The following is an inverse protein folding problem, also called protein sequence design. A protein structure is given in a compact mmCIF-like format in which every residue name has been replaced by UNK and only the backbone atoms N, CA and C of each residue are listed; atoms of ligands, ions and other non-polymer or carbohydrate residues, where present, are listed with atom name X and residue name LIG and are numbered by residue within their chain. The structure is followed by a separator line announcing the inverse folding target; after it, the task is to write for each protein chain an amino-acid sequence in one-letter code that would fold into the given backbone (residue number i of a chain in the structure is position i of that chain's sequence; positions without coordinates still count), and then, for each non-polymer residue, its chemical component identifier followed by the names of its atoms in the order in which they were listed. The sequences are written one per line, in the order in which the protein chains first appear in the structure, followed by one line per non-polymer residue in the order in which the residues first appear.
data_IF_508483349373
#
_entry.id   IF_508483349373
#
_cell.length_a   1.000
_cell.length_b   1.000
_cell.length_c   1.000
_cell.angle_alpha   90.00
_cell.angle_beta   90.00
_cell.angle_gamma   90.00
#
_symmetry.space_group_name_H-M   'P 1'
#
loop_
_entity.id
_entity.type
_entity.pdbx_description
1 polymer ?
#
# COMPACT_ATOMS: atom_id res chain seq x y z
N UNK A 1 -0.65 -20.22 0.17
CA UNK A 1 -1.06 -19.37 0.95
C UNK A 1 -2.07 -19.26 2.00
N UNK A 2 -3.08 -19.92 2.00
CA UNK A 2 -4.33 -20.04 3.04
C UNK A 2 -3.63 -20.83 3.35
N UNK A 3 -3.45 -22.51 2.60
CA UNK A 3 -3.37 -23.88 3.39
C UNK A 3 -1.94 -23.91 4.49
N UNK A 4 -1.43 -22.74 4.27
CA UNK A 4 -0.31 -22.33 5.05
C UNK A 4 -0.25 -22.07 6.39
N UNK A 5 -1.65 -21.56 6.85
CA UNK A 5 -2.04 -21.01 7.91
C UNK A 5 -3.31 -21.66 8.42
N UNK A 6 -3.58 -22.66 7.64
CA UNK A 6 -5.00 -22.76 8.01
C UNK A 6 -4.95 -23.98 9.50
N UNK A 7 -3.88 -24.92 9.77
CA UNK A 7 -4.38 -25.83 11.23
C UNK A 7 -2.69 -25.22 11.51
N UNK A 8 -2.06 -24.41 11.53
CA UNK A 8 -0.43 -23.82 11.89
C UNK A 8 -1.05 -22.32 12.69
N UNK A 9 0.06 -22.36 13.47
CA UNK A 9 0.15 -21.14 14.05
C UNK A 9 1.49 -20.20 13.24
N UNK A 10 1.27 -19.41 12.74
CA UNK A 10 2.35 -18.79 11.86
C UNK A 10 2.47 -17.29 12.80
N UNK A 11 3.25 -17.20 13.23
CA UNK A 11 3.77 -15.86 13.22
C UNK A 11 4.34 -14.74 12.30
N UNK A 12 4.88 -14.96 10.84
CA UNK A 12 5.32 -14.33 10.42
C UNK A 12 4.92 -15.29 9.11
N UNK A 13 4.62 -14.41 7.49
CA UNK A 13 4.84 -15.24 6.77
C UNK A 13 5.12 -14.42 5.53
N UNK A 14 6.30 -14.86 4.29
CA UNK A 14 6.78 -14.33 3.42
C UNK A 14 6.60 -14.54 2.51
N UNK A 15 5.95 -13.98 1.80
CA UNK A 15 5.31 -13.55 0.06
C UNK A 15 6.16 -13.40 -0.43
N UNK A 16 6.69 -13.87 -1.28
CA UNK A 16 7.70 -13.39 -2.74
C UNK A 16 6.82 -12.81 -3.75
N UNK A 17 6.61 -11.90 -4.50
CA UNK A 17 5.98 -11.04 -5.79
C UNK A 17 4.20 -11.81 -6.11
N UNK A 18 3.64 -10.69 -5.06
CA UNK A 18 2.16 -11.11 -5.03
C UNK A 18 2.27 -10.05 -6.75
N UNK A 19 1.57 -11.22 -7.58
CA UNK A 19 1.60 -10.29 -8.94
C UNK A 19 -0.39 -10.59 -9.75
N UNK A 20 -0.89 -11.37 -8.96
CA UNK A 20 -2.10 -11.72 -9.04
C UNK A 20 -3.29 -11.43 -8.37
N UNK A 21 -4.34 -11.10 -9.00
CA UNK A 21 -5.88 -11.21 -7.58
C UNK A 21 -6.31 -11.88 -6.94
N UNK A 22 -6.00 -13.52 -6.97
CA UNK A 22 -5.77 -14.88 -6.51
C UNK A 22 -5.16 -14.49 -5.27
N UNK A 23 -3.66 -13.85 -5.70
CA UNK A 23 -2.62 -14.14 -4.20
C UNK A 23 -3.29 -12.97 -3.50
N UNK A 24 -3.95 -11.99 -4.19
CA UNK A 24 -4.55 -10.75 -3.32
C UNK A 24 -5.45 -10.89 -2.43
N UNK A 25 -6.38 -12.00 -2.72
CA UNK A 25 -7.59 -12.30 -1.95
C UNK A 25 -6.94 -13.38 -0.83
N UNK A 26 -6.18 -14.02 -1.40
CA UNK A 26 -5.39 -15.07 -0.47
C UNK A 26 -4.43 -14.53 0.94
N UNK A 27 -3.77 -13.38 0.47
CA UNK A 27 -3.40 -12.24 1.46
C UNK A 27 -4.33 -11.86 2.12
N UNK A 28 -5.40 -11.35 1.64
CA UNK A 28 -6.54 -11.08 2.60
C UNK A 28 -7.16 -11.74 3.72
N UNK A 29 -7.48 -13.05 3.13
CA UNK A 29 -7.63 -13.71 4.10
C UNK A 29 -6.08 -14.54 5.03
N UNK A 30 -5.57 -14.28 4.79
CA UNK A 30 -4.42 -14.58 5.63
C UNK A 30 -4.09 -13.72 6.88
N UNK A 31 -4.68 -12.22 6.08
CA UNK A 31 -4.56 -10.79 7.39
C UNK A 31 -5.28 -11.05 8.26
N UNK A 32 -6.00 -11.71 8.14
CA UNK A 32 -7.85 -11.69 9.08
C UNK A 32 -7.03 -12.84 10.11
N UNK A 33 -5.81 -13.99 10.14
CA UNK A 33 -6.18 -15.05 10.68
C UNK A 33 -4.85 -14.31 12.19
N UNK A 34 -3.82 -13.36 11.96
CA UNK A 34 -3.48 -12.69 12.60
C UNK A 34 -1.68 -13.08 12.52
N UNK A 35 -1.37 -13.54 11.45
CA UNK A 35 0.33 -13.48 11.35
C UNK A 35 0.59 -12.11 10.67
N UNK A 36 1.46 -11.22 11.03
CA UNK A 36 2.43 -10.85 10.41
C UNK A 36 3.05 -10.98 8.76
N UNK A 37 2.53 -10.14 8.11
CA UNK A 37 2.72 -10.76 6.48
C UNK A 37 4.11 -9.61 6.35
N UNK A 38 4.65 -10.19 5.57
CA UNK A 38 5.87 -9.20 4.92
C UNK A 38 5.90 -10.12 3.20
N UNK A 39 5.40 -8.83 2.57
CA UNK A 39 5.79 -8.99 0.52
C UNK A 39 6.24 -8.15 -0.23
N UNK A 40 6.83 -8.25 -1.15
CA UNK A 40 7.06 -8.08 -2.41
C UNK A 40 6.05 -7.68 -3.39
N UNK A 41 5.91 -6.85 -3.98
CA UNK A 41 5.13 -6.66 -5.51
C UNK A 41 5.52 -5.69 -6.27
N UNK A 42 4.97 -5.89 -7.88
CA UNK A 42 5.82 -5.03 -8.70
C UNK A 42 5.42 -3.56 -8.85
N UNK A 43 6.17 -2.73 -9.10
CA UNK A 43 5.12 -0.98 -9.01
C UNK A 43 5.35 -0.33 -8.07
N UNK A 44 5.25 1.01 -8.71
CA UNK A 44 5.18 1.73 -7.64
C UNK A 44 3.34 2.23 -6.76
N UNK A 45 3.81 2.82 -5.65
CA UNK A 45 2.68 2.76 -4.72
C UNK A 45 1.48 3.30 -5.68
N UNK A 46 1.65 4.58 -6.54
CA UNK A 46 0.27 5.18 -7.19
C UNK A 46 0.49 4.15 -8.33
N UNK A 47 0.71 3.77 -9.23
CA UNK A 47 0.54 2.47 -9.84
C UNK A 47 -0.20 1.52 -9.14
N UNK A 48 0.24 0.78 -7.92
CA UNK A 48 -0.52 -0.15 -6.89
C UNK A 48 -1.79 -0.03 -7.09
N UNK A 49 -2.41 1.30 -6.71
CA UNK A 49 -3.47 1.84 -6.55
C UNK A 49 -4.59 1.95 -7.87
N UNK A 50 -4.25 1.73 -8.50
CA UNK A 50 -4.39 2.23 -9.99
C UNK A 50 -4.70 0.43 -10.36
N UNK A 51 -3.97 -0.16 -10.23
CA UNK A 51 -4.03 -2.20 -10.81
C UNK A 51 -5.65 -2.50 -10.27
N UNK A 52 -6.10 -2.69 -10.95
CA UNK A 52 -7.26 -3.97 -10.77
C UNK A 52 -7.31 -5.17 -10.38
N UNK A 53 -6.11 -5.57 -10.14
CA UNK A 53 -5.67 -6.76 -9.33
C UNK A 53 -4.86 -6.58 -8.15
N UNK A 54 -4.11 -5.73 -8.40
CA UNK A 54 -3.03 -5.37 -7.14
C UNK A 54 -3.52 -4.24 -6.26
N UNK A 55 -4.93 -3.75 -6.50
CA UNK A 55 -5.14 -2.58 -5.88
C UNK A 55 -5.73 -2.96 -4.73
N UNK A 56 -6.02 -4.27 -3.82
CA UNK A 56 -6.61 -5.07 -3.03
C UNK A 56 -5.81 -4.69 -1.91
N UNK A 57 -4.19 -5.32 -2.19
CA UNK A 57 -2.93 -5.00 -1.13
C UNK A 57 -3.17 -3.72 -0.15
N UNK A 58 -3.73 -2.54 -0.83
CA UNK A 58 -3.39 -1.30 -0.09
C UNK A 58 -5.08 -0.40 0.01
N UNK A 59 -6.04 -1.82 0.51
CA UNK A 59 -7.86 -1.26 0.74
C UNK A 59 -8.29 -1.45 -0.31
N UNK A 60 -7.77 -1.30 -1.74
CA UNK A 60 -8.59 -0.95 -2.95
C UNK A 60 -9.11 0.09 -3.00
N UNK A 61 -9.89 0.15 -4.09
CA UNK A 61 -10.96 2.04 -4.14
C UNK A 61 -12.21 1.62 -5.09
N UNK A 62 -13.23 2.04 -4.64
CA UNK A 62 -14.60 2.07 -4.75
C UNK A 62 -15.29 3.35 -5.44
N UNK A 63 -16.17 3.43 -6.09
CA UNK A 63 -16.76 4.64 -6.39
C UNK A 63 -18.55 4.88 -5.71
N UNK A 64 -18.10 6.07 -5.00
CA UNK A 64 -19.11 6.55 -3.88
C UNK A 64 -20.00 7.40 -4.61
N UNK A 65 -21.57 7.49 -4.13
CA UNK A 65 -22.18 8.95 -4.26
C UNK A 65 -22.59 9.88 -3.13
N UNK A 66 -21.69 11.12 -3.32
CA UNK A 66 -21.56 11.91 -1.65
C UNK A 66 -22.76 12.98 -1.72
N UNK A 67 -23.42 12.96 -0.85
CA UNK A 67 -24.37 14.48 -0.66
C UNK A 67 -23.84 15.57 -1.08
N UNK A 68 -24.50 17.15 -1.59
CA UNK A 68 -24.34 18.17 -1.86
C UNK A 68 -23.26 19.33 -1.14
N UNK A 69 -23.11 18.83 0.27
CA UNK A 69 -21.89 19.39 0.97
C UNK A 69 -20.47 18.40 0.68
N UNK A 70 -20.30 17.38 0.76
CA UNK A 70 -19.22 16.87 0.44
C UNK A 70 -18.57 17.13 -0.67
N UNK A 71 -19.48 17.01 -1.92
CA UNK A 71 -19.30 17.19 -3.19
C UNK A 71 -18.70 18.38 -3.25
N UNK A 72 -19.22 19.76 -3.04
CA UNK A 72 -18.98 20.65 -2.79
C UNK A 72 -17.42 21.21 -2.24
N UNK A 73 -16.96 20.30 -1.75
CA UNK A 73 -15.68 20.08 -0.60
C UNK A 73 -14.76 19.09 -1.39
N UNK A 74 -14.88 18.81 -2.47
CA UNK A 74 -13.81 17.63 -2.86
C UNK A 74 -13.60 18.16 -4.15
N UNK A 75 -12.17 17.59 -4.41
CA UNK A 75 -11.08 17.85 -5.88
C UNK A 75 -12.02 18.51 -6.67
N UNK A 76 -12.96 17.20 -7.32
CA UNK A 76 -13.36 17.45 -8.22
C UNK A 76 -14.75 18.21 -8.79
N UNK A 77 -15.10 18.48 -6.97
CA UNK A 77 -16.75 18.90 -6.89
C UNK A 77 -18.09 18.10 -7.85
N UNK A 78 -17.91 16.88 -8.07
CA UNK A 78 -18.76 15.68 -8.49
C UNK A 78 -19.18 14.94 -6.93
N UNK A 79 -20.78 14.80 -7.33
CA UNK A 79 -21.17 13.86 -6.03
C UNK A 79 -20.90 12.66 -6.36
N UNK A 80 -20.24 11.85 -7.51
CA UNK A 80 -19.22 10.89 -7.78
C UNK A 80 -18.23 10.61 -6.70
N UNK A 81 -17.91 10.27 -6.01
CA UNK A 81 -16.72 10.27 -5.23
C UNK A 81 -15.95 8.88 -5.08
N UNK A 82 -14.58 8.93 -5.86
CA UNK A 82 -13.34 7.29 -5.89
C UNK A 82 -13.23 7.81 -3.94
N UNK A 83 -13.38 7.00 -3.57
CA UNK A 83 -13.07 6.18 -1.85
C UNK A 83 -12.54 4.76 -1.88
N UNK A 84 -11.50 4.82 -0.83
CA UNK A 84 -10.99 3.23 -0.47
C UNK A 84 -11.99 2.87 -0.13
N UNK A 85 -11.74 1.69 -0.71
CA UNK A 85 -13.25 0.19 -0.46
C UNK A 85 -12.83 -0.72 0.67
N UNK A 86 -11.53 -0.61 1.57
CA UNK A 86 -11.53 -1.33 3.01
C UNK A 86 -10.19 -1.16 3.41
N UNK A 87 -9.59 -1.26 4.00
CA UNK A 87 -8.07 -1.41 5.16
C UNK A 87 -7.28 -1.86 4.14
N UNK A 88 -5.80 -1.05 4.17
CA UNK A 88 -4.77 -2.05 3.40
C UNK A 88 -4.29 -3.09 4.30
N UNK A 89 -3.99 -4.78 3.26
CA UNK A 89 -3.51 -5.54 3.96
C UNK A 89 -2.37 -5.31 4.42
N UNK A 90 -1.47 -4.20 4.13
CA UNK A 90 0.01 -4.32 4.64
C UNK A 90 -0.59 -2.63 5.14
N UNK A 91 0.29 -2.35 6.57
CA UNK A 91 0.10 -0.93 7.30
C UNK A 91 1.81 -0.02 6.85
N UNK A 92 2.53 -1.10 5.80
CA UNK A 92 3.68 -0.12 5.68
C UNK A 92 4.18 -0.48 4.23
N UNK A 93 4.55 0.65 3.76
CA UNK A 93 5.18 0.21 2.22
C UNK A 93 6.64 0.55 1.99
N UNK A 94 7.14 -0.18 1.68
CA UNK A 94 8.79 0.49 1.33
C UNK A 94 9.31 -0.03 -0.13
N UNK A 95 8.88 1.34 -0.96
CA UNK A 95 9.31 1.38 -2.11
C UNK A 95 10.63 1.44 -2.62
N UNK A 96 10.89 0.39 -3.23
CA UNK A 96 12.52 0.75 -4.09
C UNK A 96 12.91 1.19 -5.10
N UNK A 97 13.25 2.52 -4.93
CA UNK A 97 13.85 3.37 -6.11
C UNK A 97 14.73 2.26 -7.30
N UNK A 98 13.90 2.73 -8.21
CA UNK A 98 14.41 2.17 -9.88
C UNK A 98 15.61 2.61 -10.10
N UNK A 99 15.91 4.29 -10.13
CA UNK A 99 17.35 4.56 -10.22
C UNK A 99 18.18 4.85 -9.53
N UNK A 100 18.02 5.15 -8.09
CA UNK A 100 19.28 5.04 -7.31
C UNK A 100 19.56 3.79 -6.18
N UNK A 101 20.45 2.97 -6.46
CA UNK A 101 20.48 2.05 -5.92
C UNK A 101 21.01 2.17 -4.33
N UNK A 102 19.92 1.18 -3.50
CA UNK A 102 19.86 1.46 -2.34
C UNK A 102 19.01 2.35 -1.18
N UNK A 103 18.52 3.54 -2.44
CA UNK A 103 17.63 4.10 -1.70
C UNK A 103 15.76 3.56 -1.96
N UNK A 104 14.96 4.25 -1.11
CA UNK A 104 13.88 3.69 -0.89
C UNK A 104 12.92 5.04 -0.66
N UNK A 105 12.08 4.58 -0.11
CA UNK A 105 10.61 5.69 0.89
C UNK A 105 9.98 4.53 1.25
N UNK A 106 9.90 5.09 2.30
CA UNK A 106 8.97 4.29 3.28
C UNK A 106 7.61 5.32 3.48
N UNK A 107 6.50 4.61 3.27
CA UNK A 107 5.66 4.52 3.33
C UNK A 107 4.73 4.09 4.76
N UNK A 108 4.71 5.24 5.68
CA UNK A 108 4.38 4.98 7.21
C UNK A 108 2.45 4.23 7.42
N UNK A 109 1.67 5.01 7.13
CA UNK A 109 0.16 5.02 6.78
C UNK A 109 0.23 4.87 5.53
N UNK A 110 -0.21 3.41 5.00
CA UNK A 110 -0.41 3.46 3.76
C UNK A 110 -2.06 3.83 3.38
N UNK A 111 -3.10 3.39 4.67
CA UNK A 111 -4.39 4.15 4.74
C UNK A 111 -4.25 5.31 4.01
N UNK A 112 -3.71 6.22 4.93
CA UNK A 112 -3.82 7.81 5.12
C UNK A 112 -3.20 8.64 3.03
N UNK A 113 -1.81 7.42 3.31
CA UNK A 113 -1.27 7.78 1.47
C UNK A 113 -2.81 7.51 0.67
N UNK A 114 -3.36 6.47 0.73
CA UNK A 114 -3.98 6.04 -0.35
C UNK A 114 -4.92 6.76 -0.30
N UNK A 115 -5.72 7.45 0.88
CA UNK A 115 -7.18 8.39 0.61
C UNK A 115 -6.27 9.39 0.13
N UNK A 116 -5.12 10.16 0.73
CA UNK A 116 -4.62 11.61 -0.20
C UNK A 116 -4.24 11.04 -1.55
N UNK A 117 -4.09 10.79 -2.00
CA UNK A 117 -4.03 9.75 -3.90
C UNK A 117 -5.13 9.57 -4.23
N UNK A 118 -6.43 9.56 -3.92
CA UNK A 118 -7.56 9.32 -4.25
C UNK A 118 -8.41 10.38 -4.33
N UNK A 119 -7.88 11.37 -3.46
CA UNK A 119 -8.63 13.01 -3.49
C UNK A 119 -7.64 13.90 -4.55
N UNK A 120 -6.34 13.41 -5.08
CA UNK A 120 -5.61 13.82 -6.13
C UNK A 120 -4.48 14.50 -5.78
N UNK A 121 -4.16 14.44 -4.28
CA UNK A 121 -3.31 14.63 -3.89
C UNK A 121 -1.82 14.10 -3.76
N UNK A 122 -1.03 14.72 -2.81
CA UNK A 122 0.58 13.92 -2.62
C UNK A 122 0.28 13.24 -1.28
N UNK A 123 1.57 12.27 -0.76
CA UNK A 123 1.44 11.53 0.33
C UNK A 123 2.51 11.97 1.05
N UNK A 124 2.84 11.56 2.09
CA UNK A 124 3.75 11.53 3.50
C UNK A 124 4.70 10.52 3.10
N UNK A 125 6.04 10.64 2.60
CA UNK A 125 6.86 9.24 3.10
C UNK A 125 8.05 9.89 3.31
N UNK A 126 9.11 8.44 3.83
CA UNK A 126 10.10 8.85 4.60
C UNK A 126 11.42 8.45 4.02
N UNK A 127 12.34 8.78 3.27
CA UNK A 127 13.53 8.55 1.79
C UNK A 127 14.25 8.47 3.10
N UNK A 128 15.00 6.63 2.61
CA UNK A 128 16.22 6.39 3.37
C UNK A 128 16.99 6.10 2.09
N UNK A 129 18.43 5.94 2.47
CA UNK A 129 19.26 5.70 1.66
C UNK A 129 20.24 4.70 2.17
N UNK A 130 20.84 3.73 1.42
CA UNK A 130 22.14 2.48 2.09
C UNK A 130 23.33 3.75 1.89
N UNK A 131 24.32 3.87 2.83
CA UNK A 131 25.43 4.39 2.98
C UNK A 131 26.45 3.66 3.21
N UNK A 132 27.72 3.05 2.46
CA UNK A 132 28.41 2.69 2.07
C UNK A 132 29.91 2.97 3.13
N UNK A 133 29.58 4.15 4.35
CA UNK A 133 30.55 4.18 4.19
C UNK A 133 30.71 3.60 6.20
N UNK A 134 29.38 3.89 6.31
CA UNK A 134 28.69 3.29 7.28
C UNK A 134 28.11 2.34 7.66
N UNK A 135 28.19 0.92 6.67
CA UNK A 135 27.16 -0.11 6.17
C UNK A 135 25.86 -0.08 6.48
N UNK A 136 25.57 1.08 6.67
CA UNK A 136 24.21 1.35 7.38
C UNK A 136 22.94 2.09 6.06
N UNK A 137 21.72 2.08 7.20
CA UNK A 137 20.58 3.12 5.86
C UNK A 137 20.33 3.70 7.03
N UNK A 138 20.71 4.58 6.41
CA UNK A 138 20.14 6.30 7.03
C UNK A 138 18.98 7.08 6.77
N UNK A 139 18.31 7.70 7.12
CA UNK A 139 17.11 8.77 6.82
C UNK A 139 17.72 10.32 5.93
N UNK A 140 17.19 10.35 4.95
CA UNK A 140 17.70 11.31 4.05
C UNK A 140 16.84 12.54 4.56
N UNK A 141 17.17 13.88 5.25
CA UNK A 141 16.01 14.60 5.23
C UNK A 141 16.09 15.34 4.38
N UNK A 142 14.97 16.04 4.03
CA UNK A 142 13.86 17.21 3.02
C UNK A 142 13.45 16.17 1.48
N UNK A 143 12.67 14.72 1.25
CA UNK A 143 11.98 14.58 0.36
C UNK A 143 10.48 14.20 0.90
#
# INVERSE_FOLDING_TARGET
MVECVQNHTVETLIVDEIGRKAEVLAASTVRQRGPRLIASAHGDFRALIKNPDLKGLVGGSQQVIVGDGAAAKSANKSKLQTQRAGNPIFDVIVELDHVVRGRCRIIWDVAKAVDSVLEGGDYTFETRQWDSSTSGVQVVPGS
#
